data_IF_428353737323
#
_entry.id   IF_428353737323
#
_cell.length_a   1.000
_cell.length_b   1.000
_cell.length_c   1.000
_cell.angle_alpha   90.00
_cell.angle_beta   90.00
_cell.angle_gamma   90.00
#
_symmetry.space_group_name_H-M   'P 1'
#
loop_
_entity.id
_entity.type
_entity.pdbx_description
1 polymer ?
#
# COMPACT_ATOMS: atom_id res chain seq x y z
N UNK A 1 31.90 -5.81 26.08
CA UNK A 1 31.47 -4.39 25.49
C UNK A 1 31.10 -5.07 24.01
N UNK A 2 29.73 -6.06 24.18
CA UNK A 2 29.56 -5.78 22.50
C UNK A 2 27.57 -5.72 23.09
N UNK A 3 26.99 -5.29 24.15
CA UNK A 3 25.78 -4.84 24.44
C UNK A 3 25.28 -3.05 23.91
N UNK A 4 26.07 -2.47 23.98
CA UNK A 4 25.72 -1.45 23.82
C UNK A 4 25.49 -0.92 22.42
N UNK A 5 25.97 -1.82 21.32
CA UNK A 5 25.69 -0.95 20.08
C UNK A 5 24.10 -1.22 19.52
N UNK A 6 23.33 -1.93 20.14
CA UNK A 6 22.28 -2.61 19.75
C UNK A 6 21.14 -1.33 20.41
N UNK A 7 21.10 -0.23 21.57
CA UNK A 7 20.56 0.86 21.80
C UNK A 7 20.54 1.84 20.55
N UNK A 8 21.11 2.12 20.09
CA UNK A 8 21.82 2.98 19.22
C UNK A 8 20.67 3.08 17.57
N UNK A 9 20.45 1.67 17.49
CA UNK A 9 19.32 1.53 16.12
C UNK A 9 18.34 1.72 16.19
N UNK A 10 17.63 2.22 17.96
CA UNK A 10 15.70 2.02 18.16
C UNK A 10 15.78 4.03 18.38
N UNK A 11 16.69 4.69 18.60
CA UNK A 11 16.68 6.08 18.28
C UNK A 11 16.62 6.94 17.02
N UNK A 12 17.43 6.50 15.74
CA UNK A 12 17.12 6.84 14.82
C UNK A 12 15.34 6.58 13.71
N UNK A 13 14.93 5.61 14.42
CA UNK A 13 13.80 5.43 13.08
C UNK A 13 12.61 6.42 13.21
N UNK A 14 12.78 7.24 13.92
CA UNK A 14 11.45 8.62 13.29
C UNK A 14 11.72 9.66 12.12
N UNK A 15 13.50 9.01 12.09
CA UNK A 15 13.53 10.26 10.58
C UNK A 15 13.78 9.89 9.41
N UNK A 16 12.62 9.05 9.17
CA UNK A 16 12.61 8.23 7.62
C UNK A 16 11.35 8.71 6.90
N UNK A 17 10.04 9.57 7.36
CA UNK A 17 8.77 9.28 6.74
C UNK A 17 8.67 11.13 7.10
N UNK A 18 10.02 11.33 6.32
CA UNK A 18 9.62 13.06 5.35
C UNK A 18 10.25 13.06 3.87
N UNK A 19 9.68 12.24 3.22
CA UNK A 19 9.78 11.80 1.83
C UNK A 19 8.73 12.38 1.03
N UNK A 20 8.30 13.32 0.92
CA UNK A 20 7.97 13.93 -0.65
C UNK A 20 6.52 13.78 -0.84
N UNK A 21 6.06 14.05 -0.56
CA UNK A 21 4.63 14.89 -1.43
C UNK A 21 5.13 16.00 -2.15
N UNK A 22 5.98 15.67 -3.45
CA UNK A 22 6.37 16.28 -4.43
C UNK A 22 6.28 15.43 -6.03
N UNK A 23 5.08 15.40 -6.31
CA UNK A 23 4.80 13.73 -7.15
C UNK A 23 3.88 14.68 -8.09
N UNK A 24 4.56 15.80 -9.15
CA UNK A 24 3.85 16.46 -10.26
C UNK A 24 4.92 16.98 -10.81
N UNK A 25 5.02 17.41 -12.12
CA UNK A 25 6.40 17.55 -12.83
C UNK A 25 7.42 17.48 -11.83
N UNK A 26 7.95 15.80 -12.84
CA UNK A 26 9.57 15.54 -12.86
C UNK A 26 9.34 16.26 -14.02
N UNK A 27 10.21 17.32 -14.41
CA UNK A 27 10.48 18.22 -15.63
C UNK A 27 11.33 16.97 -16.28
N UNK A 28 11.37 16.79 -17.55
CA UNK A 28 12.05 15.98 -18.97
C UNK A 28 13.62 16.08 -18.53
N UNK A 29 14.05 16.90 -18.12
CA UNK A 29 15.33 17.35 -17.89
C UNK A 29 16.03 16.64 -16.69
N UNK A 30 15.33 16.28 -15.73
CA UNK A 30 15.62 15.78 -14.60
C UNK A 30 15.56 14.55 -14.77
N UNK A 31 14.65 13.50 -15.52
CA UNK A 31 14.50 12.23 -15.94
C UNK A 31 15.87 11.71 -16.35
N UNK A 32 16.40 12.52 -17.83
CA UNK A 32 17.68 12.57 -18.13
C UNK A 32 19.09 12.28 -17.25
N UNK A 33 18.99 13.70 -16.01
CA UNK A 33 20.25 13.50 -15.52
C UNK A 33 19.53 12.07 -14.99
N UNK A 34 19.05 11.81 -14.43
CA UNK A 34 18.94 10.54 -13.56
C UNK A 34 18.96 9.31 -13.98
N UNK A 35 18.48 8.96 -15.25
CA UNK A 35 19.24 7.87 -16.19
C UNK A 35 20.67 7.76 -15.71
N UNK A 36 21.00 9.07 -16.46
CA UNK A 36 22.55 9.30 -16.80
C UNK A 36 23.63 8.81 -15.50
N UNK A 37 22.80 9.00 -14.29
CA UNK A 37 23.74 9.30 -12.59
C UNK A 37 23.25 7.55 -12.35
N UNK A 38 21.82 7.12 -12.54
CA UNK A 38 21.88 5.35 -13.02
C UNK A 38 22.82 4.79 -13.82
N UNK A 39 22.88 5.16 -15.09
CA UNK A 39 24.21 4.27 -16.13
C UNK A 39 25.01 4.47 -15.43
N UNK A 40 25.47 5.58 -14.70
CA UNK A 40 27.18 5.77 -13.52
C UNK A 40 27.04 4.81 -12.33
N UNK A 41 26.10 4.87 -11.72
CA UNK A 41 26.52 4.30 -10.68
C UNK A 41 25.97 2.52 -11.17
N UNK A 42 25.67 2.13 -12.30
CA UNK A 42 25.58 0.55 -12.85
C UNK A 42 24.27 0.44 -12.59
N UNK A 43 23.46 1.01 -12.36
CA UNK A 43 21.95 0.57 -11.61
C UNK A 43 21.02 0.17 -13.10
N UNK A 44 21.64 -0.77 -13.43
CA UNK A 44 20.86 -0.94 -14.86
C UNK A 44 19.40 -1.34 -14.37
N UNK A 45 18.43 -1.55 -13.18
CA UNK A 45 17.48 -2.11 -13.18
C UNK A 45 16.52 -0.63 -12.98
N UNK A 46 16.98 0.49 -12.33
CA UNK A 46 17.01 1.58 -12.11
C UNK A 46 16.28 2.32 -13.58
N UNK A 47 17.76 2.43 -14.39
CA UNK A 47 17.89 2.42 -15.38
C UNK A 47 16.66 2.17 -16.34
N UNK A 48 16.17 0.98 -16.33
CA UNK A 48 15.07 0.09 -16.65
C UNK A 48 13.52 1.02 -16.31
N UNK A 49 13.35 0.98 -15.61
CA UNK A 49 12.36 1.47 -14.65
C UNK A 49 12.36 3.44 -15.12
N UNK A 50 13.49 3.70 -15.42
CA UNK A 50 13.06 5.19 -15.95
C UNK A 50 13.17 5.54 -17.27
N UNK A 51 13.77 4.56 -17.98
CA UNK A 51 13.63 4.37 -18.99
C UNK A 51 11.86 4.19 -19.56
N UNK A 52 11.37 3.35 -19.29
CA UNK A 52 10.04 2.96 -19.20
C UNK A 52 9.04 4.44 -18.82
N UNK A 53 9.10 5.13 -17.55
CA UNK A 53 8.55 6.01 -17.56
C UNK A 53 8.52 7.39 -18.61
N UNK A 54 10.14 7.37 -19.29
CA UNK A 54 10.02 8.38 -20.20
C UNK A 54 9.51 7.50 -21.83
N UNK A 55 9.38 6.48 -22.03
CA UNK A 55 8.89 5.84 -23.38
C UNK A 55 7.05 6.37 -22.43
N UNK A 56 6.68 6.17 -21.21
CA UNK A 56 4.87 6.06 -20.94
C UNK A 56 4.47 8.17 -21.30
N UNK A 57 5.47 8.78 -21.04
CA UNK A 57 5.27 10.54 -20.95
C UNK A 57 5.40 10.60 -22.17
N UNK A 58 6.16 9.92 -23.13
CA UNK A 58 6.00 10.60 -24.30
C UNK A 58 6.93 9.24 -25.28
N UNK A 59 5.52 8.56 -25.98
CA UNK A 59 5.84 7.54 -26.38
C UNK A 59 6.72 7.35 -28.10
N UNK A 60 6.82 8.65 -28.39
CA UNK A 60 7.75 8.81 -29.48
C UNK A 60 9.68 8.72 -29.13
N UNK A 61 9.17 9.41 -27.63
CA UNK A 61 10.54 9.48 -26.92
C UNK A 61 11.74 8.47 -27.40
N UNK A 62 12.64 8.51 -28.10
CA UNK A 62 13.73 7.80 -28.31
C UNK A 62 15.06 7.02 -27.88
N UNK A 63 15.45 8.04 -26.37
CA UNK A 63 16.19 7.76 -25.66
C UNK A 63 15.69 6.87 -24.86
N UNK A 64 14.25 6.79 -24.66
CA UNK A 64 13.65 5.68 -23.78
C UNK A 64 13.56 4.30 -24.34
N UNK A 65 13.44 4.40 -25.52
CA UNK A 65 13.72 2.72 -26.21
C UNK A 65 15.19 2.57 -26.08
N UNK A 66 16.82 3.43 -26.54
CA UNK A 66 17.81 3.08 -26.79
C UNK A 66 18.30 3.04 -25.34
N UNK A 67 17.93 3.54 -24.13
CA UNK A 67 18.34 3.15 -22.80
C UNK A 67 17.62 1.83 -22.19
N UNK A 68 16.04 1.68 -22.39
CA UNK A 68 15.75 -0.01 -22.09
C UNK A 68 16.48 -0.63 -22.81
N UNK A 69 17.49 -0.57 -24.18
CA UNK A 69 17.71 -1.62 -24.99
C UNK A 69 19.27 -1.92 -24.19
N UNK A 70 19.88 -0.99 -23.89
CA UNK A 70 20.75 -0.61 -23.19
C UNK A 70 21.06 -1.50 -21.80
N UNK A 71 19.98 -0.96 -20.73
CA UNK A 71 19.29 -1.81 -20.00
C UNK A 71 19.61 -3.70 -19.70
N UNK A 72 18.71 -3.51 -20.73
CA UNK A 72 18.96 -5.36 -20.90
C UNK A 72 19.93 -5.94 -21.79
N UNK A 73 20.70 -5.11 -22.38
CA UNK A 73 21.70 -5.83 -22.57
C UNK A 73 23.14 -5.81 -21.15
N UNK A 74 22.88 -4.98 -21.04
CA UNK A 74 23.98 -4.39 -19.48
C UNK A 74 23.43 -5.96 -18.59
N UNK A 75 22.24 -6.10 -18.41
CA UNK A 75 22.15 -7.51 -17.28
C UNK A 75 21.79 -8.90 -18.24
N UNK A 76 22.34 -8.93 -19.43
CA UNK A 76 22.54 -9.74 -19.83
C UNK A 76 21.10 -10.35 -20.83
N UNK A 77 20.59 -10.12 -20.79
CA UNK A 77 18.83 -9.78 -20.77
C UNK A 77 18.81 -9.81 -22.91
N UNK A 78 19.98 -10.17 -23.76
CA UNK A 78 19.87 -9.79 -24.93
C UNK A 78 18.60 -9.74 -25.87
N UNK A 79 17.75 -10.97 -25.73
CA UNK A 79 16.59 -10.80 -26.16
C UNK A 79 15.37 -10.69 -26.06
N UNK A 80 15.65 -9.83 -24.64
CA UNK A 80 14.94 -8.45 -23.84
C UNK A 80 15.01 -7.07 -25.12
N UNK A 81 16.41 -6.86 -25.38
CA UNK A 81 16.88 -5.26 -25.70
C UNK A 81 16.35 -5.75 -27.59
N UNK A 82 16.31 -6.57 -28.35
CA UNK A 82 15.88 -6.58 -29.49
C UNK A 82 14.65 -6.06 -30.00
N UNK A 83 13.69 -6.13 -29.34
CA UNK A 83 12.10 -5.49 -29.68
C UNK A 83 12.62 -4.10 -29.72
N UNK A 84 13.12 -3.93 -28.79
CA UNK A 84 13.77 -1.98 -28.25
C UNK A 84 14.10 -1.31 -29.23
N UNK A 85 15.57 -2.02 -29.78
CA UNK A 85 16.38 -2.10 -31.14
C UNK A 85 16.14 -1.90 -32.82
N UNK A 86 14.83 -3.16 -32.88
CA UNK A 86 13.97 -2.95 -33.27
C UNK A 86 13.25 -1.94 -33.89
N UNK A 87 12.50 -1.09 -32.48
CA UNK A 87 11.76 0.43 -32.72
C UNK A 87 12.72 1.30 -33.39
N UNK A 88 13.89 1.51 -32.47
CA UNK A 88 14.57 2.52 -32.84
C UNK A 88 14.85 2.67 -34.43
N UNK A 89 15.11 1.32 -34.81
CA UNK A 89 15.45 1.18 -36.03
C UNK A 89 14.51 2.07 -37.51
N UNK A 90 13.06 2.08 -36.90
CA UNK A 90 11.96 2.27 -37.34
C UNK A 90 12.05 3.68 -37.34
N UNK A 91 13.00 4.75 -36.35
CA UNK A 91 12.56 5.79 -36.22
C UNK A 91 13.59 7.00 -36.43
N UNK A 92 13.33 7.97 -37.10
CA UNK A 92 14.44 8.81 -37.97
C UNK A 92 15.19 9.56 -37.04
N UNK A 93 16.46 9.41 -36.84
CA UNK A 93 17.34 10.06 -35.68
C UNK A 93 18.83 10.41 -36.44
N UNK A 94 19.13 11.54 -36.87
CA UNK A 94 20.30 11.77 -36.68
C UNK A 94 21.11 11.86 -35.64
N UNK A 95 20.99 12.08 -34.35
CA UNK A 95 22.00 12.22 -33.31
C UNK A 95 22.35 10.72 -32.68
N UNK A 96 21.46 9.63 -32.68
CA UNK A 96 21.03 8.71 -31.74
C UNK A 96 21.85 7.55 -32.54
N UNK A 97 21.57 7.20 -33.83
CA UNK A 97 22.75 6.48 -34.48
C UNK A 97 23.77 6.02 -34.35
N UNK A 98 25.15 7.05 -34.04
CA UNK A 98 26.01 6.37 -33.62
C UNK A 98 26.42 5.17 -32.18
N UNK A 99 25.46 5.68 -31.08
CA UNK A 99 25.25 5.08 -30.28
C UNK A 99 24.20 3.65 -30.11
N UNK A 100 23.33 3.62 -31.08
CA UNK A 100 22.39 2.87 -31.80
C UNK A 100 22.88 1.46 -32.67
N UNK A 101 23.99 1.88 -33.31
CA UNK A 101 24.92 1.65 -34.11
C UNK A 101 26.04 0.41 -33.15
N UNK A 102 26.54 1.44 -32.42
CA UNK A 102 27.69 0.99 -31.32
C UNK A 102 26.85 -0.22 -30.46
N UNK A 103 25.36 -0.21 -30.25
CA UNK A 103 24.73 -1.24 -29.13
C UNK A 103 24.46 -2.02 -30.00
N UNK A 104 24.09 -2.19 -31.08
CA UNK A 104 23.72 -3.45 -32.09
C UNK A 104 24.99 -4.17 -31.98
N UNK A 105 25.81 -3.69 -32.55
CA UNK A 105 27.30 -4.65 -33.11
C UNK A 105 27.39 -5.36 -31.54
N UNK A 106 27.71 -4.62 -30.30
CA UNK A 106 27.68 -4.95 -29.22
C UNK A 106 26.69 -6.52 -29.23
N UNK A 107 25.32 -6.16 -29.23
CA UNK A 107 24.67 -7.00 -29.46
C UNK A 107 24.81 -8.73 -30.24
N UNK A 108 25.56 -8.04 -31.61
CA UNK A 108 25.40 -9.12 -32.16
C UNK A 108 27.21 -9.88 -31.95
N UNK A 109 28.05 -9.23 -31.62
CA UNK A 109 29.49 -9.70 -31.18
C UNK A 109 28.96 -10.64 -29.75
N UNK A 110 27.87 -11.36 -29.53
CA UNK A 110 27.52 -12.47 -28.52
C UNK A 110 28.60 -12.10 -27.29
N UNK A 111 29.14 -11.04 -27.29
CA UNK A 111 30.25 -10.45 -26.07
C UNK A 111 29.34 -10.10 -24.75
N UNK A 112 28.96 -11.02 -24.14
CA UNK A 112 27.81 -11.00 -22.74
C UNK A 112 28.68 -10.56 -21.79
N UNK A 113 28.84 -8.91 -21.79
CA UNK A 113 29.29 -8.47 -20.47
C UNK A 113 28.10 -8.43 -19.79
N UNK A 114 28.09 -10.01 -19.12
CA UNK A 114 27.23 -10.38 -17.78
C UNK A 114 28.14 -9.58 -16.58
N UNK A 115 27.68 -8.56 -16.43
CA UNK A 115 28.53 -7.97 -15.29
C UNK A 115 27.64 -8.98 -13.75
N UNK A 116 28.82 -9.67 -13.09
CA UNK A 116 28.24 -11.02 -12.55
C UNK A 116 27.42 -10.27 -11.14
N UNK A 117 26.32 -10.38 -11.69
CA UNK A 117 25.29 -9.96 -10.75
C UNK A 117 25.42 -9.61 -9.58
N UNK A 118 26.25 -9.04 -8.69
CA UNK A 118 26.79 -9.55 -7.22
C UNK A 118 26.02 -8.47 -6.30
N UNK A 119 25.24 -7.42 -7.06
CA UNK A 119 24.40 -6.72 -6.50
C UNK A 119 22.97 -7.07 -5.93
N UNK A 120 22.31 -8.00 -6.49
CA UNK A 120 21.34 -8.77 -6.58
C UNK A 120 20.97 -10.37 -6.35
N UNK A 121 22.72 -10.99 -6.63
CA UNK A 121 22.27 -12.57 -6.04
C UNK A 121 23.10 -12.73 -5.14
N UNK A 122 22.48 -12.45 -4.19
CA UNK A 122 22.13 -12.87 -2.45
C UNK A 122 20.61 -13.38 -2.57
N UNK A 123 20.22 -13.24 -3.58
CA UNK A 123 18.88 -13.72 -3.89
C UNK A 123 19.29 -15.43 -4.31
N UNK A 124 20.14 -16.68 -3.59
CA UNK A 124 19.49 -17.78 -4.33
C UNK A 124 18.54 -18.23 -4.44
N UNK A 125 18.01 -18.56 -5.68
CA UNK A 125 16.67 -18.69 -6.20
C UNK A 125 16.37 -20.19 -5.62
N UNK A 126 17.84 -20.98 -5.30
CA UNK A 126 17.47 -22.20 -4.34
C UNK A 126 16.99 -22.36 -2.80
N UNK A 127 17.03 -21.26 -2.39
CA UNK A 127 16.49 -21.00 -1.26
C UNK A 127 15.18 -20.13 -1.80
N UNK A 128 14.43 -20.89 -2.12
CA UNK A 128 12.92 -20.54 -2.44
C UNK A 128 12.09 -19.37 -1.25
N UNK A 129 11.35 -18.69 -1.81
CA UNK A 129 10.62 -18.21 -0.91
C UNK A 129 10.22 -18.98 0.62
N UNK A 130 11.53 -18.37 1.93
CA UNK A 130 11.36 -19.02 2.70
C UNK A 130 10.08 -19.37 3.09
N UNK A 131 9.07 -20.60 3.08
CA UNK A 131 8.00 -20.55 3.65
C UNK A 131 7.75 -19.81 5.26
N UNK A 132 6.80 -19.44 5.33
CA UNK A 132 6.56 -19.17 6.70
C UNK A 132 6.18 -20.06 8.24
N UNK A 133 6.70 -19.97 9.33
CA UNK A 133 6.66 -21.02 10.15
C UNK A 133 5.09 -21.22 10.77
N UNK A 134 4.69 -20.20 10.76
CA UNK A 134 3.20 -20.24 11.73
C UNK A 134 2.66 -19.49 11.03
N UNK A 135 0.75 -19.83 10.98
CA UNK A 135 -0.22 -19.03 10.27
C UNK A 135 -0.61 -18.02 11.73
N UNK A 136 -1.21 -17.49 11.68
CA UNK A 136 -2.31 -16.90 13.13
C UNK A 136 -3.14 -16.63 12.21
N UNK A 137 -4.37 -16.38 13.41
CA UNK A 137 -5.93 -15.76 13.56
C UNK A 137 -6.05 -15.40 14.71
N UNK A 138 -6.58 -13.96 14.56
CA UNK A 138 -6.56 -13.21 15.81
C UNK A 138 -8.21 -12.73 15.84
N UNK A 139 -8.39 -12.55 17.13
CA UNK A 139 -9.40 -11.06 17.19
C UNK A 139 -9.25 -10.42 17.59
N UNK A 140 -9.41 -8.73 17.28
CA UNK A 140 -8.95 -7.46 17.89
C UNK A 140 -10.09 -6.46 18.28
N UNK A 141 -10.19 -6.34 19.02
CA UNK A 141 -11.29 -5.07 19.84
C UNK A 141 -10.73 -3.94 19.55
N UNK A 142 -11.21 -2.95 19.44
CA UNK A 142 -11.04 -1.49 19.28
C UNK A 142 -12.22 -0.83 20.09
N UNK A 143 -12.12 0.23 20.82
CA UNK A 143 -13.60 0.90 21.56
C UNK A 143 -13.88 1.34 20.17
N UNK A 144 -13.83 1.99 19.07
CA UNK A 144 -14.63 2.15 18.36
C UNK A 144 -14.96 1.15 16.87
N UNK A 145 -14.28 0.32 17.46
CA UNK A 145 -14.43 -0.86 16.16
C UNK A 145 -14.30 -2.50 17.09
N UNK A 146 -15.60 -2.97 17.56
CA UNK A 146 -15.37 -4.11 18.55
C UNK A 146 -14.78 -5.15 17.58
N UNK A 147 -15.12 -5.59 16.67
CA UNK A 147 -15.52 -6.52 15.58
C UNK A 147 -14.28 -6.36 14.61
N UNK A 148 -13.20 -7.48 14.67
CA UNK A 148 -11.91 -6.88 14.10
C UNK A 148 -11.23 -8.97 13.96
N UNK A 149 -11.07 -9.43 12.69
CA UNK A 149 -10.36 -10.23 12.65
C UNK A 149 -9.07 -9.70 11.51
N UNK A 150 -7.89 -10.58 12.02
CA UNK A 150 -6.53 -10.39 11.24
C UNK A 150 -6.16 -11.84 11.59
N UNK A 151 -5.77 -12.41 9.76
CA UNK A 151 -5.33 -13.34 9.35
C UNK A 151 -4.16 -13.36 8.87
N UNK A 152 -3.01 -14.18 9.18
CA UNK A 152 -1.90 -13.62 9.09
C UNK A 152 -0.36 -14.70 8.92
N UNK A 153 0.86 -14.21 8.82
CA UNK A 153 1.34 -15.38 9.21
C UNK A 153 2.79 -14.70 10.33
N UNK A 154 3.63 -15.70 11.06
CA UNK A 154 4.68 -15.28 11.61
C UNK A 154 5.88 -15.62 10.92
N UNK A 155 7.19 -15.43 11.08
CA UNK A 155 7.90 -15.91 10.63
C UNK A 155 9.23 -15.78 11.72
N UNK A 156 10.50 -16.84 11.90
CA UNK A 156 11.17 -16.60 12.97
C UNK A 156 12.56 -16.12 12.16
N UNK A 157 12.43 -15.89 11.09
CA UNK A 157 13.90 -16.51 9.98
C UNK A 157 13.37 -15.48 8.59
N UNK A 158 12.98 -14.56 8.80
CA UNK A 158 12.20 -13.63 7.68
C UNK A 158 11.38 -12.34 8.31
N UNK A 159 10.48 -11.85 7.26
CA UNK A 159 9.39 -10.72 7.17
C UNK A 159 8.21 -11.73 6.77
N UNK A 160 7.06 -11.97 7.73
CA UNK A 160 6.38 -11.83 7.49
C UNK A 160 4.52 -10.94 6.74
N UNK A 161 3.95 -11.34 6.74
CA UNK A 161 2.33 -10.71 5.96
C UNK A 161 1.06 -11.06 7.08
N UNK A 162 0.36 -9.75 7.24
CA UNK A 162 -0.83 -9.98 7.99
C UNK A 162 -1.98 -9.16 7.31
N UNK A 163 -3.31 -9.58 7.18
CA UNK A 163 -4.37 -9.15 6.88
C UNK A 163 -5.31 -8.63 7.38
N UNK A 164 -5.75 -7.63 8.11
CA UNK A 164 -7.08 -7.32 8.95
C UNK A 164 -8.53 -7.15 8.46
N UNK A 165 -9.07 -7.54 8.97
CA UNK A 165 -10.97 -6.58 8.77
C UNK A 165 -10.73 -6.33 10.17
N UNK A 166 -11.26 -4.80 9.94
CA UNK A 166 -12.17 -4.45 11.18
C UNK A 166 -13.53 -3.55 11.39
N UNK A 167 -14.34 -3.30 12.19
CA UNK A 167 -15.71 -2.56 11.83
C UNK A 167 -16.80 -2.78 13.07
N UNK A 168 -17.38 -1.53 12.98
CA UNK A 168 -18.77 -1.85 14.06
C UNK A 168 -20.18 -1.87 13.83
N UNK A 169 -21.27 -2.44 14.29
CA UNK A 169 -22.08 -2.89 13.56
C UNK A 169 -22.93 -2.08 13.20
N UNK A 170 -22.63 -0.81 12.77
CA UNK A 170 -23.55 0.23 12.38
C UNK A 170 -22.93 0.79 11.48
N UNK A 171 -22.24 0.05 10.44
CA UNK A 171 -21.56 -0.28 8.96
C UNK A 171 -22.46 -1.13 8.31
N UNK A 172 -23.45 -1.88 8.97
CA UNK A 172 -24.70 -3.22 8.05
C UNK A 172 -25.77 -2.17 8.78
N UNK A 173 -25.88 -0.79 8.98
CA UNK A 173 -27.40 -0.10 8.98
C UNK A 173 -27.90 -0.09 7.99
N UNK A 174 -29.19 -0.68 7.78
CA UNK A 174 -30.02 -0.71 6.48
C UNK A 174 -30.82 1.06 6.48
N UNK A 175 -30.25 1.65 5.20
CA UNK A 175 -30.60 3.26 5.03
C UNK A 175 -32.09 2.42 4.19
N UNK A 176 -32.74 3.18 4.36
CA UNK A 176 -33.82 3.55 3.20
C UNK A 176 -33.66 4.43 1.96
N UNK A 177 -34.24 5.03 0.77
CA UNK A 177 -33.76 5.41 -0.28
C UNK A 177 -33.55 7.13 0.29
N UNK A 178 -33.99 7.15 1.50
CA UNK A 178 -34.09 8.89 2.02
C UNK A 178 -32.03 8.94 1.79
N UNK A 179 -32.08 10.16 1.81
CA UNK A 179 -30.64 10.76 1.82
C UNK A 179 -30.70 12.09 2.90
N UNK A 180 -29.84 12.39 3.93
CA UNK A 180 -29.68 13.96 4.59
C UNK A 180 -28.44 14.50 4.28
N UNK A 181 -28.31 15.78 4.04
CA UNK A 181 -27.29 16.50 3.89
C UNK A 181 -26.61 16.64 5.25
N UNK A 182 -25.73 17.32 5.49
CA UNK A 182 -25.12 17.63 6.93
C UNK A 182 -25.45 19.18 7.60
N UNK A 183 -26.13 19.67 6.49
CA UNK A 183 -27.21 20.81 7.19
C UNK A 183 -28.66 20.22 7.68
N UNK A 184 -29.15 18.73 8.03
CA UNK A 184 -30.09 18.06 7.81
C UNK A 184 -31.52 18.27 6.84
N UNK A 185 -30.65 18.92 5.83
CA UNK A 185 -31.90 19.07 4.54
C UNK A 185 -32.40 17.70 4.34
N UNK A 186 -33.39 16.94 4.22
CA UNK A 186 -33.36 15.36 3.27
C UNK A 186 -34.10 15.75 2.29
N UNK A 187 -33.47 14.44 1.40
CA UNK A 187 -33.99 14.30 0.15
C UNK A 187 -34.11 12.81 -0.42
N UNK A 188 -34.88 12.55 -1.51
CA UNK A 188 -35.34 11.62 -2.14
C UNK A 188 -36.20 10.56 -1.80
N UNK A 189 -37.40 11.51 -1.01
CA UNK A 189 -38.27 11.14 -0.72
C UNK A 189 -40.04 11.93 -1.13
N UNK A 190 -40.80 11.09 -1.24
CA UNK A 190 -42.27 11.70 -2.31
C UNK A 190 -42.70 12.36 -1.01
N UNK A 191 -43.08 11.61 0.11
CA UNK A 191 -43.57 12.19 1.37
C UNK A 191 -42.64 13.63 1.52
N UNK A 192 -43.51 15.11 1.88
CA UNK A 192 -42.83 16.46 1.93
C UNK A 192 -42.71 16.57 3.16
N UNK A 193 -43.18 15.96 4.71
CA UNK A 193 -43.21 16.25 6.13
C UNK A 193 -42.23 15.02 6.30
N UNK A 194 -40.71 15.42 6.39
CA UNK A 194 -39.88 14.74 6.96
C UNK A 194 -38.77 15.08 7.99
N UNK A 195 -38.39 14.79 9.27
CA UNK A 195 -37.18 15.47 10.25
C UNK A 195 -36.68 14.54 10.68
N UNK A 196 -35.44 15.19 11.25
CA UNK A 196 -34.23 14.87 11.61
C UNK A 196 -34.59 14.74 12.90
N UNK A 197 -34.20 13.80 14.09
CA UNK A 197 -34.96 13.51 14.79
C UNK A 197 -33.27 13.85 15.78
N UNK A 198 -32.14 14.01 14.99
CA UNK A 198 -30.50 14.59 15.74
C UNK A 198 -30.14 12.84 16.24
N UNK A 199 -30.66 11.93 16.02
CA UNK A 199 -29.49 10.99 16.36
C UNK A 199 -29.14 10.53 15.40
N UNK A 200 -27.70 9.94 15.50
CA UNK A 200 -26.44 9.79 14.82
C UNK A 200 -26.15 8.53 14.69
N UNK A 201 -25.39 7.86 13.67
CA UNK A 201 -24.61 6.59 13.56
C UNK A 201 -23.54 6.86 12.79
N UNK A 202 -22.93 6.22 13.36
CA UNK A 202 -21.57 6.23 12.01
C UNK A 202 -20.78 4.90 12.02
N UNK A 203 -21.33 4.30 11.18
CA UNK A 203 -20.95 2.91 10.48
C UNK A 203 -19.71 2.97 10.06
N UNK A 204 -18.37 2.00 10.54
CA UNK A 204 -17.29 2.12 10.20
C UNK A 204 -16.96 0.92 10.04
N UNK A 205 -15.93 0.67 8.64
CA UNK A 205 -15.24 -0.36 8.11
C UNK A 205 -13.42 -0.22 7.90
N UNK A 206 -12.27 -0.89 8.12
CA UNK A 206 -11.26 -1.34 7.69
C UNK A 206 -10.83 -2.17 7.54
N UNK A 207 -9.93 -1.32 6.29
CA UNK A 207 -8.78 -2.97 5.74
C UNK A 207 -7.48 -2.66 5.86
N UNK A 208 -7.16 -3.46 6.51
CA UNK A 208 -5.16 -3.44 6.56
C UNK A 208 -4.47 -4.54 6.42
N UNK A 209 -3.48 -3.80 5.24
CA UNK A 209 -2.27 -5.25 5.23
C UNK A 209 -0.94 -4.72 5.69
N UNK A 210 -0.14 -5.78 6.14
CA UNK A 210 1.19 -5.62 6.45
C UNK A 210 2.17 -6.60 6.94
N UNK A 211 3.05 -6.18 7.79
CA UNK A 211 4.43 -7.25 7.82
C UNK A 211 4.28 -6.98 9.14
N UNK A 212 4.94 -8.63 9.35
CA UNK A 212 5.27 -8.89 10.61
C UNK A 212 6.83 -9.07 10.95
N UNK A 213 7.32 -9.07 11.95
CA UNK A 213 9.15 -9.16 11.81
C UNK A 213 9.14 -9.41 13.52
N UNK A 214 9.83 -10.43 13.56
CA UNK A 214 10.38 -10.99 14.70
C UNK A 214 11.32 -10.04 15.36
N UNK A 215 11.54 -9.34 16.75
CA UNK A 215 12.28 -9.09 17.39
C UNK A 215 12.82 -9.86 18.36
N UNK A 216 12.40 -10.51 19.12
CA UNK A 216 12.99 -11.54 19.55
C UNK A 216 12.07 -12.62 20.22
N UNK A 217 12.05 -13.84 20.73
CA UNK A 217 10.97 -15.10 21.26
C UNK A 217 10.25 -14.23 22.63
N UNK A 218 9.13 -14.20 22.76
CA UNK A 218 8.28 -14.58 22.39
C UNK A 218 7.40 -13.01 21.73
N UNK A 219 8.22 -12.43 21.55
CA UNK A 219 7.56 -10.67 20.74
C UNK A 219 7.79 -10.28 19.55
N UNK A 220 7.11 -10.34 18.55
CA UNK A 220 6.48 -9.44 17.40
C UNK A 220 6.73 -8.17 17.54
N UNK A 221 6.75 -7.62 16.41
CA UNK A 221 6.50 -6.42 15.85
C UNK A 221 6.03 -6.18 14.36
N UNK A 222 4.73 -5.76 14.50
CA UNK A 222 3.64 -5.83 12.65
C UNK A 222 3.59 -3.94 12.59
N UNK A 223 3.56 -3.85 11.38
CA UNK A 223 3.11 -2.52 10.94
C UNK A 223 2.10 -3.03 9.62
N UNK A 224 1.54 -2.06 9.06
CA UNK A 224 0.53 -1.98 8.10
C UNK A 224 -0.15 -0.60 7.58
N UNK A 225 -0.72 -0.95 6.77
CA UNK A 225 -1.35 0.49 6.11
C UNK A 225 -2.33 -0.25 5.53
N UNK A 226 -3.36 1.11 5.50
CA UNK A 226 -4.78 0.23 4.65
C UNK A 226 -6.37 1.43 4.69
N UNK A 227 -7.30 1.28 4.54
CA UNK A 227 -8.17 2.08 4.39
C UNK A 227 -9.25 2.03 5.46
N UNK A 228 -9.96 3.25 5.86
CA UNK A 228 -10.92 3.46 6.98
C UNK A 228 -11.94 3.84 5.90
N UNK A 229 -13.07 3.12 5.77
CA UNK A 229 -13.72 3.96 4.45
C UNK A 229 -15.69 3.81 6.26
N UNK A 230 -15.76 4.96 6.35
CA UNK A 230 -17.06 5.92 7.13
C UNK A 230 -18.05 5.80 6.70
N UNK A 231 -19.24 5.57 7.22
CA UNK A 231 -20.45 5.98 6.41
C UNK A 231 -21.33 6.94 7.91
N UNK A 232 -22.53 7.98 7.57
CA UNK A 232 -22.71 8.61 8.71
C UNK A 232 -24.30 8.34 8.63
N UNK A 233 -25.34 7.90 9.04
CA UNK A 233 -26.55 8.05 9.37
C UNK A 233 -27.14 8.65 10.16
N UNK A 234 -28.67 9.09 10.03
CA UNK A 234 -29.23 10.24 10.90
C UNK A 234 -30.56 9.62 10.57
N UNK A 235 -31.03 9.40 11.63
CA UNK A 235 -32.98 8.67 11.99
C UNK A 235 -33.83 10.34 11.68
N UNK A 236 -34.48 9.58 10.91
CA UNK A 236 -35.77 10.48 10.39
C UNK A 236 -36.76 10.06 10.41
N UNK A 237 -37.56 10.85 11.22
CA UNK A 237 -39.28 10.53 11.10
C UNK A 237 -40.06 11.15 10.10
N UNK A 238 -40.65 10.37 9.46
CA UNK A 238 -41.71 10.22 8.36
C UNK A 238 -42.89 10.59 8.91
N UNK A 239 -43.55 11.76 8.61
CA UNK A 239 -45.13 12.16 8.86
C UNK A 239 -45.79 12.15 7.25
N UNK A 240 -47.00 12.06 7.90
CA UNK A 240 -48.12 12.15 7.28
C UNK A 240 -48.54 13.40 6.69
N UNK A 241 -49.40 13.10 5.88
CA UNK A 241 -50.20 15.04 5.28
C UNK A 241 -50.64 15.33 6.87
N UNK A 242 -51.28 14.78 7.50
CA UNK A 242 -52.35 14.94 9.01
C UNK A 242 -51.26 15.23 9.91
N UNK A 243 -50.01 14.92 9.69
CA UNK A 243 -49.18 15.07 10.96
C UNK A 243 -48.81 13.93 11.89
N UNK A 244 -49.26 12.92 11.63
CA UNK A 244 -49.27 11.76 12.20
C UNK A 244 -47.66 10.84 11.71
N UNK A 245 -47.30 10.49 12.89
CA UNK A 245 -45.92 9.72 12.82
C UNK A 245 -46.00 8.10 11.87
N UNK A 246 -45.09 8.39 11.08
CA UNK A 246 -45.24 6.56 9.90
C UNK A 246 -44.28 5.99 10.56
N UNK A 247 -43.41 6.82 11.28
CA UNK A 247 -42.38 5.89 12.25
C UNK A 247 -40.81 6.58 11.71
N UNK A 248 -39.78 5.83 12.26
CA UNK A 248 -38.44 6.45 11.86
C UNK A 248 -37.87 5.44 11.32
N UNK A 249 -36.80 5.98 10.49
CA UNK A 249 -35.85 5.55 9.84
C UNK A 249 -34.53 6.14 9.62
N UNK A 250 -33.52 5.09 9.39
CA UNK A 250 -31.95 5.54 8.88
C UNK A 250 -32.04 5.69 7.71
N UNK A 251 -31.66 7.25 7.45
CA UNK A 251 -31.35 8.38 6.12
C UNK A 251 -29.43 8.05 6.10
N UNK A 252 -29.08 7.80 4.97
CA UNK A 252 -27.86 8.21 4.92
C UNK A 252 -27.01 9.21 4.69
N UNK A 253 -26.30 9.82 5.15
CA UNK A 253 -25.60 10.82 5.25
C UNK A 253 -24.78 11.17 3.78
N UNK A 254 -24.92 11.68 2.66
CA UNK A 254 -24.13 11.99 0.99
C UNK A 254 -22.87 12.52 1.36
N UNK A 255 -23.05 13.70 2.28
CA UNK A 255 -21.66 14.43 2.36
C UNK A 255 -20.45 13.78 3.28
N UNK A 256 -20.66 12.79 3.71
CA UNK A 256 -20.37 12.47 5.38
C UNK A 256 -20.03 10.70 4.73
N UNK A 257 -18.75 11.06 3.58
CA UNK A 257 -18.59 9.15 3.22
C UNK A 257 -16.64 9.65 3.05
N UNK A 258 -16.02 8.97 4.43
CA UNK A 258 -15.03 9.32 4.15
C UNK A 258 -14.17 8.18 4.29
N UNK A 259 -13.20 8.14 3.02
CA UNK A 259 -12.61 7.03 2.47
C UNK A 259 -10.94 7.84 2.86
N UNK A 260 -10.51 7.54 4.33
CA UNK A 260 -9.29 7.66 4.46
C UNK A 260 -8.19 6.76 4.88
N UNK A 261 -6.76 7.15 4.58
CA UNK A 261 -6.06 6.37 4.69
C UNK A 261 -5.29 5.92 6.28
N UNK A 262 -5.00 4.63 6.71
CA UNK A 262 -4.78 3.98 7.58
C UNK A 262 -3.53 3.68 7.98
N UNK A 263 -2.69 3.99 8.97
CA UNK A 263 -1.52 3.11 9.02
C UNK A 263 -1.96 2.81 10.74
N UNK A 264 -0.95 1.14 11.18
CA UNK A 264 -1.20 0.67 12.62
C UNK A 264 0.21 0.48 12.69
N UNK A 265 0.78 0.15 13.86
CA UNK A 265 1.51 -0.41 14.43
C UNK A 265 1.63 -0.71 15.59
N UNK A 266 2.23 -2.05 16.10
CA UNK A 266 2.30 -2.85 17.51
C UNK A 266 3.17 -4.05 17.67
N UNK A 267 2.50 -4.97 18.65
CA UNK A 267 2.94 -5.60 18.78
C UNK A 267 1.93 -7.28 19.19
N UNK A 268 3.10 -8.61 18.50
CA UNK A 268 2.27 -9.67 18.64
C UNK A 268 3.37 -10.13 19.85
N UNK A 269 2.81 -10.70 21.17
CA UNK A 269 3.60 -12.07 21.73
C UNK A 269 2.95 -12.94 21.44
N UNK A 270 3.14 -14.09 20.81
CA UNK A 270 3.04 -15.78 20.62
C UNK A 270 4.20 -16.42 21.27
N UNK A 271 3.08 -16.88 22.27
CA UNK A 271 3.46 -18.22 23.37
C UNK A 271 3.06 -19.45 22.60
N UNK A 272 3.77 -19.99 21.92
CA UNK A 272 3.71 -20.97 21.58
C UNK A 272 2.18 -21.72 20.80
N UNK A 273 1.39 -20.87 20.35
CA UNK A 273 0.05 -21.23 19.46
C UNK A 273 -0.93 -19.87 20.04
N UNK A 274 -0.50 -19.98 21.46
CA UNK A 274 -1.05 -18.18 21.94
C UNK A 274 -1.11 -17.22 21.63
N UNK A 275 -1.41 -16.08 20.52
CA UNK A 275 -0.92 -14.79 20.54
C UNK A 275 -1.62 -13.48 21.30
N UNK A 276 -0.81 -13.07 21.61
CA UNK A 276 -1.74 -11.57 22.19
C UNK A 276 -1.19 -10.54 21.24
N UNK A 277 -1.93 -9.48 21.12
CA UNK A 277 -1.93 -8.74 20.21
C UNK A 277 -2.07 -6.99 21.01
N UNK A 278 -1.20 -5.77 20.52
CA UNK A 278 -1.60 -4.87 20.95
C UNK A 278 -0.82 -3.91 20.63
N UNK A 279 -1.54 -2.79 20.40
CA UNK A 279 -1.06 -1.64 19.33
C UNK A 279 -1.66 -0.63 18.98
N UNK A 280 -1.41 0.29 18.22
CA UNK A 280 -2.62 1.65 17.85
C UNK A 280 -2.01 1.72 16.32
N UNK A 281 -3.87 2.32 15.90
CA UNK A 281 -4.36 2.66 14.28
C UNK A 281 -4.10 4.33 14.62
N UNK A 282 -3.49 5.27 13.66
CA UNK A 282 -3.84 6.43 13.00
C UNK A 282 -4.51 6.67 11.95
N UNK A 283 -5.64 6.92 11.60
CA UNK A 283 -6.77 7.55 10.58
C UNK A 283 -6.38 8.74 9.86
N UNK A 284 -6.24 8.77 8.58
CA UNK A 284 -6.15 9.96 7.67
C UNK A 284 -4.35 10.58 8.37
N UNK A 285 -3.66 10.37 9.14
CA UNK A 285 -2.67 10.69 9.62
C UNK A 285 -2.94 11.95 10.88
N UNK A 286 -4.09 11.76 11.22
CA UNK A 286 -4.31 13.06 11.99
C UNK A 286 -4.39 12.20 13.54
N UNK A 287 -3.32 12.69 14.17
CA UNK A 287 -2.53 12.48 15.43
C UNK A 287 -3.91 12.67 16.69
N UNK A 288 -4.71 12.99 16.61
CA UNK A 288 -6.27 13.84 17.32
C UNK A 288 -6.95 12.49 17.74
N UNK A 289 -7.04 11.44 16.60
CA UNK A 289 -7.09 10.44 16.09
C UNK A 289 -6.19 8.89 16.33
N UNK A 290 -5.39 8.77 16.79
CA UNK A 290 -4.12 7.87 17.38
C UNK A 290 -5.99 6.88 18.18
N UNK A 291 -6.00 5.64 18.18
CA UNK A 291 -7.05 4.24 18.29
C UNK A 291 -5.65 3.50 18.83
N UNK A 292 -6.17 2.80 20.00
CA UNK A 292 -5.66 1.51 20.67
C UNK A 292 -6.10 0.18 20.25
N UNK A 293 -5.56 -0.76 19.89
CA UNK A 293 -6.04 -2.04 19.72
C UNK A 293 -5.57 -3.13 20.37
N UNK A 294 -6.51 -4.31 20.78
CA UNK A 294 -6.10 -5.53 21.54
C UNK A 294 -6.51 -6.45 20.95
N UNK A 295 -5.76 -7.69 20.93
CA UNK A 295 -6.40 -8.61 20.66
C UNK A 295 -5.54 -10.05 20.86
N UNK A 296 -6.51 -11.11 20.63
CA UNK A 296 -6.24 -12.19 21.47
C UNK A 296 -6.26 -13.46 20.00
N UNK A 297 -5.70 -14.27 20.02
CA UNK A 297 -5.49 -15.39 18.53
C UNK A 297 -4.90 -16.86 19.71
N UNK A 298 -5.19 -17.47 17.95
CA UNK A 298 -4.38 -18.47 18.00
C UNK A 298 -3.10 -18.69 17.02
N UNK A 299 -1.97 -19.16 17.07
CA UNK A 299 -0.89 -19.73 15.93
C UNK A 299 -1.15 -20.91 15.59
N UNK A 300 -0.80 -21.01 14.18
CA UNK A 300 -0.57 -22.60 13.61
C UNK A 300 0.63 -22.98 13.09
N UNK A 301 1.45 -24.10 13.46
CA UNK A 301 2.25 -24.67 13.12
C UNK A 301 2.10 -25.10 11.54
N UNK A 302 2.91 -24.30 10.30
CA UNK A 302 2.33 -25.15 9.61
C UNK A 302 3.11 -26.79 9.26
N UNK A 303 2.36 -27.85 8.66
CA UNK A 303 2.48 -28.91 8.32
C UNK A 303 3.49 -29.17 7.21
#
# INVERSE_FOLDING_TARGET
>A
MKCLRRILFLAILPFVITISVNAQDLTFLDLDAQVQSAINNGEWLRVLELAKSQIKSDVEREEGYYYSALAFYNLGKNKMAKPYMNHLRKMDQTELDPKIKELHDRLNSGENKGIKETFFLNYDPKKGIRLYDRSFLSFSYDSKLPFGIAVGSINHHGIATYLQVRGNSEILTKSGEITVRSNGNIYGTQNKDSEATGKIRKGTAEFVMGVTWKIHQPLWWYAGAGLNHSREFWEVTIFEENGNSLGEIWARNTEINLNQALVESGFILDFNGFNLRGGTSLVGFDFSKIRYNMGIGFSFKRK
#
